data_IF_651396324710
#
_entry.id   IF_651396324710
#
_cell.length_a   1.000
_cell.length_b   1.000
_cell.length_c   1.000
_cell.angle_alpha   90.00
_cell.angle_beta   90.00
_cell.angle_gamma   90.00
#
_symmetry.space_group_name_H-M   'P 1'
#
loop_
_entity.id
_entity.type
_entity.pdbx_description
1 polymer ?
#
# COMPACT_ATOMS: atom_id res chain seq x y z
N UNK A 1 -10.61 -5.30 9.91
CA UNK A 1 -10.38 -4.11 9.61
C UNK A 1 -10.50 -3.82 8.29
N UNK A 2 -10.64 -2.60 7.60
CA UNK A 2 -10.55 -1.68 6.64
C UNK A 2 -9.32 -1.03 6.36
N UNK A 3 -8.21 -0.55 4.58
CA UNK A 3 -7.39 -0.20 4.98
C UNK A 3 -7.29 -0.05 3.27
N UNK A 4 -6.03 0.44 3.01
CA UNK A 4 -5.57 0.80 1.94
C UNK A 4 -6.57 1.39 0.27
N UNK A 5 -7.21 2.66 1.34
CA UNK A 5 -8.02 3.27 0.51
C UNK A 5 -7.70 3.84 -0.71
N UNK A 6 -8.46 3.67 -2.11
CA UNK A 6 -7.59 4.40 -3.27
C UNK A 6 -9.19 4.21 -3.66
N UNK A 7 -8.76 5.78 -4.89
CA UNK A 7 -10.02 6.52 -5.36
C UNK A 7 -10.13 5.84 -6.71
N UNK A 8 -10.98 5.58 -7.52
CA UNK A 8 -11.38 5.32 -8.91
C UNK A 8 -10.70 6.82 -9.47
N UNK A 9 -10.21 6.56 -10.77
CA UNK A 9 -9.52 7.84 -11.65
C UNK A 9 -10.99 8.79 -11.64
N UNK A 10 -11.43 8.15 -11.83
CA UNK A 10 -13.35 9.09 -12.14
C UNK A 10 -13.58 9.99 -11.25
N UNK A 11 -12.79 9.63 -9.92
CA UNK A 11 -12.97 9.89 -8.74
C UNK A 11 -14.72 9.30 -8.26
N UNK A 12 -15.90 8.50 -8.65
CA UNK A 12 -16.80 8.09 -8.86
C UNK A 12 -16.93 7.27 -7.79
N UNK A 13 -15.78 6.50 -7.25
CA UNK A 13 -15.67 5.14 -6.38
C UNK A 13 -14.51 5.08 -5.75
N UNK A 14 -14.61 4.33 -4.76
CA UNK A 14 -13.41 4.09 -3.98
C UNK A 14 -13.00 3.00 -3.65
N UNK A 15 -12.06 2.01 -3.88
CA UNK A 15 -11.04 0.60 -3.53
C UNK A 15 -10.87 0.84 -1.93
N UNK A 16 -10.91 -0.31 -1.28
CA UNK A 16 -10.05 -0.57 0.02
C UNK A 16 -10.39 -2.20 0.08
N UNK A 17 -9.14 -2.54 0.71
CA UNK A 17 -9.07 -3.61 1.38
C UNK A 17 -9.88 -4.07 2.80
N UNK A 18 -10.44 -4.95 2.77
CA UNK A 18 -11.00 -5.69 3.71
C UNK A 18 -10.93 -6.95 4.52
N UNK A 19 -10.84 -7.32 5.94
CA UNK A 19 -10.87 -8.76 6.24
C UNK A 19 -12.30 -8.87 6.44
N UNK A 20 -13.56 -8.62 6.50
CA UNK A 20 -14.88 -8.56 6.75
C UNK A 20 -15.42 -10.12 6.65
N UNK A 21 -15.26 -10.45 5.26
CA UNK A 21 -15.25 -11.93 4.67
C UNK A 21 -15.12 -12.82 5.10
N UNK A 22 -13.21 -12.63 4.92
CA UNK A 22 -12.15 -13.31 4.89
C UNK A 22 -12.48 -15.04 6.25
N UNK A 23 -11.59 -15.32 5.89
CA UNK A 23 -11.33 -16.35 7.32
C UNK A 23 -10.63 -15.70 7.69
N UNK A 24 -10.72 -15.66 9.00
CA UNK A 24 -9.95 -15.61 10.69
C UNK A 24 -8.47 -16.23 10.65
N UNK A 25 -7.64 -16.05 11.08
CA UNK A 25 -6.46 -17.27 11.72
C UNK A 25 -7.30 -16.56 13.54
N UNK A 26 -6.79 -17.71 14.19
CA UNK A 26 -6.43 -17.62 15.77
C UNK A 26 -5.70 -16.44 16.40
N UNK A 27 -6.52 -16.02 17.24
CA UNK A 27 -6.31 -15.02 17.82
C UNK A 27 -5.13 -13.95 17.46
N UNK A 28 -6.00 -13.50 16.48
CA UNK A 28 -4.95 -11.91 15.93
C UNK A 28 -3.72 -12.39 15.06
N UNK A 29 -3.84 -13.61 14.60
CA UNK A 29 -2.45 -13.84 13.54
C UNK A 29 -3.06 -13.78 11.99
N UNK A 30 -3.87 -12.97 11.34
CA UNK A 30 -4.62 -12.35 10.24
C UNK A 30 -5.52 -13.13 10.11
N UNK A 31 -5.83 -12.38 9.09
CA UNK A 31 -7.02 -13.04 8.03
C UNK A 31 -7.21 -12.44 6.64
N UNK A 32 -7.65 -13.36 5.81
CA UNK A 32 -7.59 -13.22 4.47
C UNK A 32 -8.86 -12.39 4.90
N UNK A 33 -8.41 -11.48 3.41
CA UNK A 33 -8.91 -10.12 2.92
C UNK A 33 -9.30 -10.33 1.66
N UNK A 34 -10.74 -9.08 1.31
CA UNK A 34 -11.20 -8.97 0.14
C UNK A 34 -10.91 -7.23 -0.47
N UNK A 35 -11.01 -7.34 -2.03
CA UNK A 35 -10.99 -5.95 -2.38
C UNK A 35 -12.62 -5.76 -2.86
N UNK A 36 -12.86 -4.96 -1.95
CA UNK A 36 -14.35 -4.14 -1.71
C UNK A 36 -14.12 -2.63 -2.54
N UNK A 37 -15.31 -2.25 -3.19
CA UNK A 37 -15.48 -1.06 -3.98
C UNK A 37 -17.16 -0.03 -3.42
N UNK A 38 -16.63 1.00 -3.04
CA UNK A 38 -17.81 1.99 -2.73
C UNK A 38 -18.01 3.11 -3.98
N UNK A 39 -18.79 3.37 -3.90
CA UNK A 39 -19.33 4.12 -5.09
C UNK A 39 -19.98 5.08 -4.28
N UNK A 40 -19.65 6.39 -4.73
CA UNK A 40 -20.07 7.43 -4.30
C UNK A 40 -21.28 8.05 -4.49
N UNK A 41 -22.33 7.83 -5.53
CA UNK A 41 -23.49 7.77 -5.79
C UNK A 41 -24.11 7.03 -6.43
N UNK A 42 -24.97 6.90 -6.76
CA UNK A 42 -26.46 5.75 -7.05
C UNK A 42 -25.68 5.72 -8.71
N UNK A 43 -25.44 6.86 -9.52
CA UNK A 43 -25.52 6.61 -10.99
C UNK A 43 -24.46 6.30 -10.92
N UNK A 44 -23.17 6.45 -10.55
CA UNK A 44 -22.11 5.26 -10.46
C UNK A 44 -22.22 3.97 -10.14
N UNK A 45 -22.93 3.64 -9.13
CA UNK A 45 -23.10 1.86 -9.24
C UNK A 45 -24.28 1.49 -10.43
N UNK A 46 -25.00 2.23 -10.59
CA UNK A 46 -26.00 1.30 -12.29
C UNK A 46 -25.04 1.99 -13.30
N UNK A 47 -24.19 2.90 -13.04
CA UNK A 47 -23.54 3.00 -14.62
C UNK A 47 -22.41 1.36 -14.20
N UNK A 48 -21.93 0.98 -13.10
CA UNK A 48 -21.66 0.00 -12.73
C UNK A 48 -22.01 -1.30 -13.26
N UNK A 49 -23.18 -1.20 -12.76
CA UNK A 49 -24.07 -2.67 -13.40
C UNK A 49 -24.78 -2.71 -14.85
N UNK A 50 -24.72 -1.85 -15.52
CA UNK A 50 -24.64 -1.79 -17.05
C UNK A 50 -23.93 -3.13 -17.61
N UNK A 51 -24.44 -3.27 -18.96
CA UNK A 51 -24.02 -4.64 -19.33
C UNK A 51 -23.12 -3.14 -20.57
N UNK A 52 -21.92 -4.13 -21.31
CA UNK A 52 -21.15 -3.50 -22.28
C UNK A 52 -22.20 -2.51 -23.39
N UNK A 53 -23.08 -3.33 -23.60
CA UNK A 53 -23.95 -2.83 -24.68
C UNK A 53 -25.17 -1.45 -24.14
N UNK A 54 -25.74 -1.58 -22.96
CA UNK A 54 -26.11 -0.75 -22.28
C UNK A 54 -25.09 0.58 -22.35
N UNK A 55 -24.24 0.26 -21.77
CA UNK A 55 -22.81 1.44 -21.90
C UNK A 55 -22.61 1.86 -23.31
N UNK A 56 -22.21 1.06 -24.18
CA UNK A 56 -22.16 1.98 -25.26
C UNK A 56 -23.39 2.66 -26.02
N UNK A 57 -24.79 2.48 -26.01
CA UNK A 57 -26.09 2.81 -26.02
C UNK A 57 -26.14 3.90 -25.45
N UNK A 58 -25.98 4.36 -23.98
CA UNK A 58 -25.80 5.51 -23.59
C UNK A 58 -25.13 6.48 -23.48
N UNK A 59 -24.06 5.70 -23.70
CA UNK A 59 -22.80 6.74 -24.24
C UNK A 59 -23.11 7.68 -25.97
N UNK A 60 -23.85 6.58 -26.61
CA UNK A 60 -24.29 7.06 -28.19
C UNK A 60 -25.07 7.72 -28.00
N UNK A 61 -26.36 7.91 -27.34
CA UNK A 61 -27.43 8.50 -26.67
C UNK A 61 -27.19 9.81 -26.30
N UNK A 62 -26.10 10.13 -25.55
CA UNK A 62 -25.33 11.14 -24.48
C UNK A 62 -25.06 12.29 -25.53
N UNK A 63 -23.88 11.26 -26.35
CA UNK A 63 -23.32 12.07 -28.00
C UNK A 63 -24.55 12.60 -28.73
N UNK A 64 -25.92 12.40 -29.12
CA UNK A 64 -26.81 12.86 -30.10
C UNK A 64 -27.59 13.60 -29.27
N UNK A 65 -27.46 13.71 -27.95
CA UNK A 65 -28.04 14.54 -27.52
C UNK A 65 -27.10 16.24 -27.45
N UNK A 66 -25.87 15.90 -27.12
CA UNK A 66 -24.87 16.60 -26.97
C UNK A 66 -24.78 17.87 -28.98
N UNK A 67 -24.93 16.97 -29.62
CA UNK A 67 -24.84 17.58 -30.80
C UNK A 67 -26.33 18.33 -31.26
N UNK A 68 -27.02 17.49 -30.80
CA UNK A 68 -28.43 18.56 -31.28
C UNK A 68 -28.60 19.77 -29.99
N UNK A 69 -28.12 19.98 -29.03
CA UNK A 69 -28.15 20.87 -28.06
C UNK A 69 -26.82 22.21 -28.72
N UNK A 70 -26.14 21.31 -29.27
CA UNK A 70 -24.99 22.61 -29.95
C UNK A 70 -25.30 22.66 -31.54
N UNK A 71 -26.32 22.63 -32.05
CA UNK A 71 -27.59 23.04 -33.40
C UNK A 71 -28.28 23.86 -32.72
N UNK A 72 -28.76 23.68 -31.96
CA UNK A 72 -29.66 24.50 -31.28
C UNK A 72 -29.11 25.96 -30.81
N UNK A 73 -27.98 25.82 -30.69
CA UNK A 73 -27.24 27.02 -30.00
C UNK A 73 -26.76 27.85 -30.78
N UNK A 74 -26.82 27.56 -32.31
CA UNK A 74 -25.91 28.20 -33.18
C UNK A 74 -26.42 29.58 -34.01
N UNK A 75 -28.37 29.62 -33.52
CA UNK A 75 -29.13 30.08 -33.79
C UNK A 75 -29.33 31.68 -33.26
N UNK A 76 -27.96 32.24 -32.37
CA UNK A 76 -28.27 33.57 -31.95
C UNK A 76 -26.62 34.13 -31.88
N UNK A 77 -26.34 34.55 -32.91
CA UNK A 77 -25.49 35.68 -33.31
C UNK A 77 -25.07 36.87 -32.13
N UNK A 78 -23.79 37.01 -31.40
CA UNK A 78 -23.28 38.22 -31.63
C UNK A 78 -21.94 38.06 -31.24
N UNK A 79 -20.77 39.11 -32.03
CA UNK A 79 -19.63 39.06 -31.82
C UNK A 79 -19.16 39.47 -30.09
N UNK A 80 -18.69 39.01 -29.63
CA UNK A 80 -17.00 40.30 -28.96
C UNK A 80 -15.86 38.86 -28.79
N UNK A 81 -14.76 39.93 -29.52
CA UNK A 81 -13.72 39.44 -29.15
C UNK A 81 -12.80 39.71 -28.25
N UNK A 82 -12.99 38.80 -27.29
CA UNK A 82 -11.53 39.08 -26.19
C UNK A 82 -10.79 37.29 -25.65
N UNK A 83 -9.40 37.45 -26.53
CA UNK A 83 -8.84 36.24 -26.08
C UNK A 83 -8.45 36.36 -24.37
N UNK A 84 -8.91 35.37 -23.50
CA UNK A 84 -8.16 35.02 -22.38
C UNK A 84 -7.76 33.52 -22.51
N UNK A 85 -6.65 33.06 -22.75
CA UNK A 85 -6.06 31.88 -22.40
C UNK A 85 -5.99 31.58 -21.21
N UNK A 86 -6.63 30.59 -20.25
CA UNK A 86 -6.45 29.59 -19.34
C UNK A 86 -7.21 28.65 -19.33
N UNK A 87 -6.62 27.86 -19.70
CA UNK A 87 -6.97 26.24 -19.25
C UNK A 87 -6.86 26.07 -17.67
N UNK A 88 -8.07 26.38 -17.05
CA UNK A 88 -8.61 26.44 -16.24
C UNK A 88 -9.31 24.64 -16.06
N UNK A 89 -8.24 24.18 -16.50
CA UNK A 89 -9.49 22.28 -15.97
C UNK A 89 -9.86 22.25 -14.41
N UNK A 90 -11.47 23.19 -14.32
CA UNK A 90 -12.16 23.17 -12.98
C UNK A 90 -12.64 21.39 -13.03
N UNK A 91 -11.37 21.05 -11.63
CA UNK A 91 -11.79 19.64 -11.36
C UNK A 91 -13.05 19.71 -10.76
N UNK A 92 -13.83 18.76 -11.52
CA UNK A 92 -15.38 18.70 -11.10
C UNK A 92 -15.49 17.85 -9.92
N UNK A 93 -16.22 18.85 -8.46
CA UNK A 93 -16.39 18.50 -7.53
C UNK A 93 -17.00 16.99 -7.42
N UNK A 94 -16.36 16.30 -6.71
CA UNK A 94 -16.68 14.92 -6.26
C UNK A 94 -17.93 14.76 -5.99
N UNK A 95 -19.28 14.55 -6.24
CA UNK A 95 -20.47 14.65 -5.49
C UNK A 95 -20.53 12.93 -4.33
N UNK A 96 -20.66 13.31 -3.36
CA UNK A 96 -20.93 12.07 -2.49
C UNK A 96 -22.23 12.28 -1.58
N UNK A 97 -23.49 10.94 -2.30
CA UNK A 97 -24.40 10.39 -1.74
C UNK A 97 -24.71 9.71 -0.41
N UNK A 98 -24.24 10.25 1.14
CA UNK A 98 -23.71 9.45 2.05
C UNK A 98 -25.21 8.23 2.01
N UNK A 99 -26.43 9.30 2.07
CA UNK A 99 -27.74 8.25 2.60
C UNK A 99 -27.28 6.75 2.05
N UNK A 100 -27.85 5.80 2.70
CA UNK A 100 -27.39 4.44 2.14
C UNK A 100 -26.07 4.08 1.44
N UNK A 101 -25.04 4.46 1.86
CA UNK A 101 -23.59 4.16 1.13
C UNK A 101 -23.61 3.01 1.53
N UNK A 102 -23.58 1.96 2.13
CA UNK A 102 -23.27 0.92 2.65
C UNK A 102 -23.77 -0.14 1.35
N UNK A 103 -25.57 0.37 0.63
CA UNK A 103 -25.91 0.04 -0.09
C UNK A 103 -25.29 -0.53 -1.41
N UNK A 104 -24.30 0.74 -1.26
CA UNK A 104 -23.44 0.88 -2.81
C UNK A 104 -21.84 0.05 -2.71
N UNK A 105 -21.86 -0.44 -1.82
CA UNK A 105 -20.52 -1.13 -1.47
C UNK A 105 -20.52 -2.86 -2.22
N UNK A 106 -19.49 -3.22 -2.83
CA UNK A 106 -19.72 -4.29 -3.86
C UNK A 106 -18.35 -4.96 -3.25
N UNK A 107 -18.10 -6.23 -3.42
CA UNK A 107 -17.29 -7.19 -3.63
C UNK A 107 -16.42 -7.10 -4.98
N UNK A 108 -15.24 -6.98 -5.02
CA UNK A 108 -14.43 -6.68 -6.17
C UNK A 108 -13.95 -7.95 -6.45
N UNK A 109 -12.94 -9.15 -5.48
CA UNK A 109 -12.79 -10.21 -5.10
C UNK A 109 -13.39 -11.40 -5.40
N UNK A 110 -13.34 -12.28 -5.98
CA UNK A 110 -14.35 -13.56 -6.35
C UNK A 110 -13.65 -14.42 -4.93
N UNK A 111 -12.69 -14.61 -4.14
CA UNK A 111 -12.23 -15.36 -3.13
C UNK A 111 -11.18 -14.34 -2.29
N UNK A 112 -11.53 -14.80 -0.77
CA UNK A 112 -10.46 -14.25 0.33
C UNK A 112 -9.59 -14.89 -0.25
N UNK A 113 -8.23 -13.69 -0.05
CA UNK A 113 -6.88 -14.37 -0.36
C UNK A 113 -6.08 -13.14 1.05
N UNK A 114 -4.96 -13.06 1.28
CA UNK A 114 -4.07 -12.16 1.95
C UNK A 114 -3.45 -11.99 0.58
N UNK A 115 -3.96 -10.65 0.79
CA UNK A 115 -3.72 -9.09 -0.18
C UNK A 115 -3.12 -8.63 0.52
N UNK A 116 -1.80 -7.97 -0.31
CA UNK A 116 -0.74 -6.72 0.21
C UNK A 116 -0.91 -5.63 -0.78
N UNK A 117 -1.64 -5.48 -2.31
CA UNK A 117 -2.22 -4.58 -2.93
C UNK A 117 -2.73 -4.33 -3.96
N UNK A 118 -3.52 -3.68 -3.98
CA UNK A 118 -4.69 -3.54 -5.28
C UNK A 118 -5.15 -2.27 -5.79
N UNK A 119 -5.06 -2.16 -7.06
CA UNK A 119 -5.60 -0.84 -7.82
C UNK A 119 -6.11 -1.20 -8.89
N UNK A 120 -6.77 -0.33 -9.43
CA UNK A 120 -7.66 -0.19 -10.85
C UNK A 120 -6.94 -0.05 -11.75
N UNK A 121 -7.20 -0.21 -13.04
CA UNK A 121 -6.96 -0.23 -13.93
C UNK A 121 -7.36 1.73 -14.47
N UNK A 122 -6.71 2.16 -15.45
CA UNK A 122 -6.60 3.81 -15.36
C UNK A 122 -7.89 4.06 -16.92
N UNK A 123 -8.63 3.04 -17.06
CA UNK A 123 -10.18 3.34 -18.07
C UNK A 123 -11.14 2.68 -16.28
N UNK A 124 -10.71 2.21 -15.11
CA UNK A 124 -11.47 2.06 -14.51
C UNK A 124 -12.39 0.46 -14.82
N UNK A 125 -11.98 -0.56 -15.40
CA UNK A 125 -12.31 -1.45 -16.16
C UNK A 125 -12.21 -3.08 -15.26
N UNK A 126 -11.05 -2.89 -14.93
CA UNK A 126 -10.41 -4.22 -14.59
C UNK A 126 -9.63 -3.66 -12.82
N UNK A 127 -9.60 -4.30 -11.72
CA UNK A 127 -8.72 -4.23 -10.51
C UNK A 127 -7.66 -5.39 -11.06
N UNK A 128 -6.87 -4.46 -10.43
CA UNK A 128 -5.42 -5.35 -10.54
C UNK A 128 -5.13 -6.09 -8.84
N UNK A 129 -4.37 -6.90 -8.78
CA UNK A 129 -4.58 -6.89 -6.80
C UNK A 129 -3.05 -8.28 -6.67
N UNK A 130 -2.20 -8.42 -6.05
CA UNK A 130 -1.40 -8.98 -5.32
C UNK A 130 -2.09 -10.06 -4.07
N UNK A 131 -2.34 -11.39 -4.80
CA UNK A 131 -2.69 -11.71 -3.42
C UNK A 131 -1.85 -13.30 -3.64
N UNK A 132 -1.76 -13.81 -2.36
CA UNK A 132 -0.85 -15.22 -2.15
C UNK A 132 -2.10 -16.51 -1.71
N UNK A 133 -2.48 -17.18 -2.45
CA UNK A 133 -3.47 -18.08 -2.57
C UNK A 133 -2.78 -19.82 -2.07
N UNK A 134 -1.53 -19.90 -2.32
CA UNK A 134 -0.62 -20.78 -2.79
C UNK A 134 1.18 -20.30 -2.29
N UNK A 135 1.30 -20.15 -1.73
CA UNK A 135 2.56 -19.28 -1.06
C UNK A 135 3.26 -17.82 -1.53
N UNK A 136 3.69 -17.38 -2.03
CA UNK A 136 3.88 -16.16 -2.35
C UNK A 136 2.60 -15.44 -2.95
N UNK A 137 2.78 -14.14 -3.37
CA UNK A 137 2.14 -13.09 -3.94
C UNK A 137 2.09 -12.99 -5.33
N UNK A 138 0.84 -13.30 -6.18
CA UNK A 138 1.39 -13.47 -7.66
C UNK A 138 -0.24 -12.42 -7.92
N UNK A 139 0.28 -11.77 -9.17
CA UNK A 139 -0.79 -10.58 -9.79
C UNK A 139 -1.69 -11.15 -10.31
N UNK A 140 -3.00 -11.00 -10.15
CA UNK A 140 -4.38 -11.46 -10.53
C UNK A 140 -5.05 -9.95 -11.03
N UNK A 141 -5.54 -10.46 -11.68
CA UNK A 141 -6.77 -9.44 -12.60
C UNK A 141 -8.30 -10.12 -12.79
N UNK A 142 -9.03 -8.76 -12.49
CA UNK A 142 -10.51 -9.04 -12.43
C UNK A 142 -10.66 -8.27 -13.43
N UNK A 143 -11.68 -8.64 -14.45
CA UNK A 143 -12.82 -7.81 -15.44
C UNK A 143 -13.77 -7.49 -14.75
N UNK A 144 -14.35 -6.55 -14.63
CA UNK A 144 -15.49 -6.00 -13.31
C UNK A 144 -16.74 -6.06 -14.27
N UNK A 145 -16.22 -6.06 -15.49
CA UNK A 145 -17.91 -6.30 -16.30
C UNK A 145 -17.96 -7.92 -16.53
N UNK A 146 -16.91 -8.70 -16.93
CA UNK A 146 -17.11 -9.80 -17.59
C UNK A 146 -17.03 -10.70 -16.25
N UNK A 147 -16.43 -10.26 -14.83
CA UNK A 147 -16.38 -11.31 -13.76
C UNK A 147 -15.29 -12.03 -13.73
N UNK A 148 -14.44 -11.89 -15.32
CA UNK A 148 -13.04 -13.04 -15.62
C UNK A 148 -11.97 -12.70 -14.65
N UNK A 149 -11.24 -14.07 -14.42
CA UNK A 149 -10.08 -13.43 -12.84
C UNK A 149 -9.21 -14.47 -13.87
N UNK A 150 -8.23 -13.50 -13.68
CA UNK A 150 -6.67 -14.14 -14.80
C UNK A 150 -5.66 -13.86 -13.68
N UNK A 151 -4.48 -15.00 -13.55
CA UNK A 151 -3.74 -15.09 -13.05
C UNK A 151 -2.58 -14.06 -14.25
N UNK A 152 -2.28 -13.36 -13.88
CA UNK A 152 -1.18 -12.06 -14.75
C UNK A 152 0.33 -12.81 -14.90
N UNK A 153 1.14 -12.99 -13.86
CA UNK A 153 2.09 -13.21 -13.18
C UNK A 153 2.41 -14.07 -11.93
N UNK A 154 3.46 -15.15 -12.45
CA UNK A 154 4.06 -15.20 -11.00
C UNK A 154 4.84 -14.85 -10.78
N UNK A 155 5.18 -13.54 -9.48
CA UNK A 155 6.52 -12.60 -8.86
C UNK A 155 7.05 -13.48 -7.73
N UNK A 156 6.91 -14.57 -7.27
CA UNK A 156 7.36 -15.13 -6.24
C UNK A 156 8.18 -13.96 -5.28
N UNK A 157 7.53 -12.89 -4.61
CA UNK A 157 7.71 -11.91 -3.78
C UNK A 157 6.92 -11.81 -2.83
N UNK A 158 7.23 -11.22 -1.72
CA UNK A 158 6.51 -11.03 -0.45
C UNK A 158 5.95 -9.74 -0.63
N UNK A 159 4.95 -9.36 -0.68
CA UNK A 159 3.89 -8.68 -0.19
C UNK A 159 4.85 -7.08 -1.31
N UNK A 160 4.27 -7.15 -2.18
CA UNK A 160 4.64 -6.50 -3.69
C UNK A 160 3.30 -5.57 -2.99
N UNK A 161 4.02 -4.33 -3.81
CA UNK A 161 2.92 -2.97 -3.91
C UNK A 161 2.96 -2.57 -5.33
N UNK A 162 1.66 -2.28 -5.70
CA UNK A 162 0.97 -1.37 -6.66
C UNK A 162 0.70 -0.40 -6.53
N UNK A 163 1.27 0.72 -7.27
CA UNK A 163 1.58 2.14 -7.29
C UNK A 163 1.02 2.76 -8.56
N UNK A 164 0.54 3.91 -8.94
CA UNK A 164 0.39 4.56 -9.71
C UNK A 164 0.89 5.80 -9.89
N UNK A 165 1.45 6.56 -10.94
CA UNK A 165 2.03 8.13 -11.34
C UNK A 165 0.67 9.26 -10.63
N UNK A 166 0.66 10.24 -10.86
CA UNK A 166 -0.36 11.16 -10.36
C UNK A 166 -1.44 11.55 -10.77
N UNK A 167 -1.18 10.84 -12.46
CA UNK A 167 -2.64 11.16 -13.75
C UNK A 167 -2.99 9.67 -13.59
N UNK A 168 -2.64 8.97 -12.83
CA UNK A 168 -2.82 7.07 -13.41
C UNK A 168 -2.57 6.16 -14.56
N UNK A 169 -1.85 7.02 -15.55
CA UNK A 169 -1.67 6.65 -16.68
C UNK A 169 -0.59 5.26 -16.42
N UNK A 170 0.44 5.35 -15.72
CA UNK A 170 1.01 3.84 -15.17
C UNK A 170 1.13 3.45 -13.97
N UNK A 171 1.10 2.03 -13.75
CA UNK A 171 1.07 1.47 -12.90
C UNK A 171 2.38 0.66 -12.51
N UNK A 172 3.06 0.75 -11.47
CA UNK A 172 4.23 0.18 -11.19
C UNK A 172 4.06 -1.01 -9.73
N UNK A 173 4.92 -1.40 -9.91
CA UNK A 173 5.21 -2.87 -8.93
C UNK A 173 6.45 -2.24 -7.99
N UNK A 174 5.83 -2.49 -6.83
CA UNK A 174 7.32 -1.91 -6.38
C UNK A 174 7.16 -3.13 -5.31
N UNK A 175 8.83 -3.81 -5.18
CA UNK A 175 8.85 -4.84 -4.32
C UNK A 175 10.78 -4.50 -4.19
N UNK A 176 11.04 -5.90 -3.84
CA UNK A 176 12.67 -5.89 -3.51
C UNK A 176 12.78 -5.57 -5.14
N UNK A 177 12.61 -5.40 -6.13
CA UNK A 177 12.64 -5.39 -7.35
C UNK A 177 11.29 -4.08 -7.73
N UNK A 178 11.72 -3.26 -8.53
CA UNK A 178 10.68 -2.26 -9.22
C UNK A 178 10.67 -2.78 -10.83
N UNK A 179 8.82 -2.64 -10.82
CA UNK A 179 8.96 -2.83 -12.54
C UNK A 179 7.51 -1.86 -12.69
N UNK A 180 7.70 -1.40 -14.71
CA UNK A 180 6.81 -0.61 -15.01
C UNK A 180 5.37 -2.00 -15.63
N UNK A 181 4.31 -1.56 -15.20
CA UNK A 181 3.12 -2.60 -15.48
C UNK A 181 2.50 -1.97 -16.59
N UNK A 182 2.65 -2.96 -17.97
CA UNK A 182 1.92 -2.25 -18.84
C UNK A 182 0.78 -3.45 -18.46
N UNK A 183 -0.33 -2.50 -18.98
CA UNK A 183 -1.89 -2.62 -18.50
C UNK A 183 -2.42 -3.28 -19.96
N UNK A 184 -2.25 -3.02 -20.74
CA UNK A 184 -2.61 -3.43 -22.20
C UNK A 184 -1.76 -4.82 -22.52
N UNK A 185 -0.39 -5.30 -22.72
CA UNK A 185 0.14 -6.48 -23.05
C UNK A 185 0.19 -7.33 -21.82
N UNK A 186 0.05 -6.62 -20.50
CA UNK A 186 -0.01 -7.43 -18.90
C UNK A 186 0.89 -8.13 -19.03
N UNK A 187 2.06 -7.13 -19.11
CA UNK A 187 3.58 -7.58 -18.79
C UNK A 187 4.65 -6.53 -18.17
N UNK A 188 5.54 -7.25 -17.52
CA UNK A 188 6.52 -6.57 -16.81
C UNK A 188 7.65 -5.64 -17.58
N UNK A 189 7.81 -3.86 -17.64
CA UNK A 189 9.01 -4.17 -17.84
C UNK A 189 10.00 -3.31 -16.47
N UNK A 190 11.57 -4.21 -16.22
CA UNK A 190 11.78 -4.14 -15.40
C UNK A 190 12.69 -2.28 -15.46
N UNK A 191 12.80 -1.58 -13.91
CA UNK A 191 12.82 -0.63 -13.97
C UNK A 191 14.53 -0.59 -12.73
N UNK A 192 15.42 -0.15 -13.46
CA UNK A 192 16.93 0.01 -12.69
C UNK A 192 17.08 1.26 -12.50
N UNK A 193 17.39 1.15 -11.31
CA UNK A 193 18.19 2.59 -10.79
C UNK A 193 19.30 1.86 -9.97
N UNK A 194 20.36 3.49 -9.62
CA UNK A 194 21.46 3.22 -8.83
C UNK A 194 21.34 4.78 -8.23
N UNK A 195 21.51 4.75 -6.91
CA UNK A 195 21.53 5.74 -5.83
C UNK A 195 22.61 5.81 -5.40
N UNK A 196 23.56 6.97 -5.46
CA UNK A 196 24.79 7.01 -4.05
C UNK A 196 24.57 7.78 -2.87
N UNK A 197 24.66 7.11 -1.84
CA UNK A 197 24.81 7.59 -0.63
C UNK A 197 25.54 8.09 -0.11
N UNK A 198 25.92 8.86 0.90
CA UNK A 198 27.49 8.77 2.02
C UNK A 198 26.54 8.61 2.96
N UNK A 199 27.44 7.58 3.85
CA UNK A 199 26.93 6.86 4.69
C UNK A 199 27.35 7.11 5.96
N UNK A 200 27.12 7.15 6.87
CA UNK A 200 28.28 7.16 8.36
C UNK A 200 27.37 6.62 9.56
N UNK A 201 27.85 5.32 9.67
CA UNK A 201 27.25 4.68 10.67
C UNK A 201 26.90 5.67 11.78
N UNK A 202 28.05 6.38 12.64
CA UNK A 202 27.99 6.60 14.07
C UNK A 202 26.49 7.22 13.83
N UNK A 203 26.37 8.28 12.92
CA UNK A 203 25.34 9.61 12.70
C UNK A 203 24.15 8.69 12.39
N UNK A 204 24.24 7.54 12.15
CA UNK A 204 22.52 6.75 11.59
C UNK A 204 22.74 5.94 13.13
N UNK A 205 23.33 5.18 13.88
CA UNK A 205 22.93 5.19 15.45
C UNK A 205 22.54 5.90 16.01
N UNK A 206 23.20 7.08 15.89
CA UNK A 206 22.56 8.52 16.99
C UNK A 206 21.27 8.84 16.52
N UNK A 207 20.96 8.81 15.44
CA UNK A 207 19.36 9.32 14.57
C UNK A 207 18.27 8.01 14.84
N UNK A 208 18.86 6.56 14.73
CA UNK A 208 17.86 5.79 15.06
C UNK A 208 17.79 5.48 16.76
N UNK A 209 18.61 5.99 17.93
CA UNK A 209 18.41 6.22 18.69
C UNK A 209 17.57 7.10 19.33
N UNK A 210 17.54 8.29 18.71
CA UNK A 210 16.73 9.55 19.10
C UNK A 210 15.72 9.30 18.33
N UNK A 211 15.53 8.38 17.43
CA UNK A 211 14.05 8.45 17.01
C UNK A 211 13.09 7.38 17.93
N UNK A 212 13.46 6.22 18.73
CA UNK A 212 13.18 5.20 19.49
C UNK A 212 13.15 6.17 20.36
N UNK A 213 14.19 6.73 21.13
CA UNK A 213 13.44 7.61 22.69
C UNK A 213 12.21 8.58 22.03
N UNK A 214 12.29 9.06 21.28
CA UNK A 214 11.41 10.06 21.26
C UNK A 214 9.81 9.45 21.00
N UNK A 215 9.89 8.03 20.14
CA UNK A 215 8.56 7.21 19.70
C UNK A 215 8.28 6.50 20.83
N UNK A 216 8.51 6.25 21.57
CA UNK A 216 8.50 5.28 23.09
C UNK A 216 7.78 6.33 23.96
N UNK A 217 8.29 7.56 24.42
CA UNK A 217 8.13 9.19 24.94
C UNK A 217 6.32 9.47 24.27
N UNK A 218 6.49 9.10 22.93
CA UNK A 218 4.70 9.39 22.74
C UNK A 218 3.88 8.50 22.48
N UNK A 219 4.23 7.38 21.99
CA UNK A 219 3.07 5.95 21.82
C UNK A 219 3.11 5.09 22.96
N UNK A 220 4.28 4.91 23.93
CA UNK A 220 3.96 3.65 25.18
C UNK A 220 2.78 4.11 26.02
N UNK A 221 1.70 3.45 26.41
CA UNK A 221 0.85 3.10 26.88
C UNK A 221 1.01 3.69 28.22
N UNK A 222 1.62 3.70 29.47
CA UNK A 222 1.57 4.00 30.36
C UNK A 222 1.85 5.61 30.16
N UNK A 223 1.84 6.42 30.40
CA UNK A 223 2.16 7.94 30.32
C UNK A 223 3.28 8.25 31.35
N UNK A 224 3.22 7.29 32.83
CA UNK A 224 3.77 7.79 33.30
C UNK A 224 4.81 6.65 33.26
N UNK A 225 5.30 6.26 32.24
CA UNK A 225 6.57 5.22 32.19
C UNK A 225 6.86 4.00 33.23
N UNK A 226 5.85 3.72 33.63
CA UNK A 226 6.20 3.02 34.71
C UNK A 226 6.44 2.89 35.74
N UNK A 227 7.10 4.75 36.34
CA UNK A 227 7.72 5.28 36.66
C UNK A 227 9.12 6.04 36.40
N UNK A 228 9.82 4.82 35.28
CA UNK A 228 10.77 5.47 34.87
C UNK A 228 11.18 6.44 34.28
N UNK A 229 12.12 7.25 34.99
CA UNK A 229 12.71 8.81 34.75
C UNK A 229 13.13 8.65 33.64
N UNK A 230 12.26 8.40 32.15
CA UNK A 230 12.34 8.25 30.73
C UNK A 230 14.01 8.97 30.39
N UNK A 231 13.64 10.59 30.52
CA UNK A 231 15.01 11.18 29.68
C UNK A 231 15.85 11.05 30.76
N UNK A 232 16.09 11.42 32.24
CA UNK A 232 17.65 10.67 32.55
C UNK A 232 18.05 9.41 32.31
N UNK A 233 17.04 8.18 32.31
CA UNK A 233 17.74 7.12 32.08
C UNK A 233 18.09 7.25 29.98
N UNK A 234 17.68 7.81 29.21
CA UNK A 234 17.86 8.03 28.19
C UNK A 234 19.04 8.60 27.94
N UNK A 235 18.93 9.60 28.83
CA UNK A 235 20.49 10.62 28.91
C UNK A 235 22.20 9.92 29.80
N UNK A 236 21.34 8.85 30.16
CA UNK A 236 22.35 7.80 30.76
C UNK A 236 22.60 6.67 29.39
N UNK A 237 21.91 6.29 28.56
CA UNK A 237 22.36 5.24 27.97
C UNK A 237 23.19 5.97 26.60
N UNK A 238 22.97 7.22 26.63
CA UNK A 238 23.18 8.05 25.24
C UNK A 238 24.82 8.01 25.11
N UNK A 239 25.59 8.21 26.52
CA UNK A 239 26.78 7.98 26.60
C UNK A 239 27.17 7.24 26.13
N UNK A 240 26.69 5.80 25.78
CA UNK A 240 27.83 4.50 25.29
C UNK A 240 27.33 4.09 23.86
N UNK A 241 27.11 5.23 23.27
CA UNK A 241 26.63 5.18 21.56
C UNK A 241 27.78 5.51 21.13
N UNK A 242 28.98 6.44 21.75
CA UNK A 242 30.13 6.36 20.90
C UNK A 242 31.02 5.01 20.65
N UNK A 243 30.83 4.12 21.76
CA UNK A 243 30.98 2.96 21.91
C UNK A 243 31.01 1.52 21.41
N UNK A 244 29.86 1.62 20.75
CA UNK A 244 29.21 0.63 19.65
C UNK A 244 29.46 0.66 18.45
N UNK A 245 30.04 -0.33 17.65
CA UNK A 245 30.59 -0.68 16.64
C UNK A 245 29.89 -1.44 15.88
N UNK A 246 29.34 -1.93 15.41
CA UNK A 246 28.15 -2.72 14.96
C UNK A 246 26.58 -2.07 15.35
N UNK A 247 25.62 -3.06 14.46
CA UNK A 247 24.44 -2.86 14.34
C UNK A 247 23.90 -3.96 15.22
N UNK A 248 24.88 -5.01 15.51
CA UNK A 248 24.07 -5.95 16.83
C UNK A 248 24.26 -5.87 17.97
N UNK A 249 25.71 -5.27 18.25
CA UNK A 249 25.40 -4.71 19.90
C UNK A 249 24.57 -3.62 20.03
N UNK A 250 24.22 -2.59 18.67
CA UNK A 250 23.27 -1.60 19.23
C UNK A 250 21.73 -2.30 19.12
N UNK A 251 21.50 -3.44 18.42
CA UNK A 251 20.15 -3.91 18.64
C UNK A 251 20.07 -4.09 20.52
N UNK A 252 20.99 -4.97 20.93
CA UNK A 252 21.24 -5.54 22.00
C UNK A 252 21.03 -4.43 23.18
N UNK A 253 21.93 -3.59 22.65
CA UNK A 253 21.83 -1.74 23.74
C UNK A 253 20.85 -1.30 23.49
N UNK A 254 20.12 -1.31 22.49
CA UNK A 254 18.28 -1.01 22.58
C UNK A 254 17.58 -1.58 23.27
N UNK A 255 17.45 -2.90 23.54
CA UNK A 255 16.77 -3.90 24.00
C UNK A 255 16.79 -4.22 25.53
N UNK A 256 18.29 -3.74 26.06
CA UNK A 256 18.51 -3.34 27.33
C UNK A 256 17.78 -2.18 27.59
N UNK A 257 18.01 -0.77 27.07
CA UNK A 257 17.54 0.22 26.80
C UNK A 257 15.58 -0.10 27.56
N UNK A 258 15.21 -0.58 26.80
CA UNK A 258 13.96 -0.55 26.34
C UNK A 258 13.40 -1.59 27.54
N UNK A 259 14.17 -2.89 27.78
CA UNK A 259 14.11 -3.68 29.13
C UNK A 259 13.49 -3.09 30.42
N UNK A 260 14.36 -2.21 30.79
CA UNK A 260 14.05 -1.33 32.14
C UNK A 260 12.67 -0.43 31.79
N UNK A 261 11.45 -0.22 31.08
CA UNK A 261 10.34 -0.02 31.00
C UNK A 261 9.75 -1.25 31.59
N UNK A 262 9.98 -2.36 31.57
CA UNK A 262 9.47 -3.82 32.48
C UNK A 262 7.80 -4.11 31.70
N UNK A 263 8.30 -4.45 30.42
CA UNK A 263 6.82 -4.72 29.64
C UNK A 263 7.49 -5.62 28.51
N UNK A 264 6.73 -6.35 28.02
CA UNK A 264 6.65 -7.32 27.37
C UNK A 264 6.31 -7.08 25.41
N UNK A 265 7.39 -7.43 24.68
CA UNK A 265 7.24 -6.87 23.30
C UNK A 265 8.25 -5.57 22.63
N UNK A 266 8.97 -5.56 23.95
CA UNK A 266 9.98 -4.21 23.71
C UNK A 266 10.89 -5.17 23.45
N UNK A 267 12.04 -4.12 22.75
CA UNK A 267 13.21 -4.75 22.06
C UNK A 267 13.83 -4.12 20.69
N UNK A 268 14.73 -4.72 20.95
CA UNK A 268 15.31 -4.20 19.09
C UNK A 268 16.38 -5.40 18.68
N UNK A 269 16.06 -5.63 17.17
CA UNK A 269 16.81 -6.69 16.82
C UNK A 269 17.31 -6.45 14.92
N UNK A 270 18.25 -6.76 14.93
CA UNK A 270 19.10 -6.18 13.53
C UNK A 270 19.39 -7.80 12.95
N UNK A 271 19.02 -7.58 11.66
CA UNK A 271 19.08 -8.54 10.31
C UNK A 271 19.77 -8.24 9.75
N UNK A 272 21.13 -8.58 9.07
CA UNK A 272 21.63 -8.55 8.33
C UNK A 272 21.33 -8.81 6.76
N UNK A 273 21.45 -7.54 5.87
CA UNK A 273 20.89 -7.83 4.85
C UNK A 273 22.27 -8.25 3.87
N UNK A 274 23.27 -8.74 4.17
CA UNK A 274 24.69 -9.07 3.53
C UNK A 274 24.79 -10.04 2.62
N UNK A 275 24.23 -9.72 1.41
CA UNK A 275 24.35 -10.83 0.27
C UNK A 275 25.37 -11.55 0.28
N UNK A 276 26.50 -11.32 1.06
CA UNK A 276 27.32 -12.49 1.18
C UNK A 276 27.86 -12.54 2.69
N UNK A 277 27.47 -13.56 3.24
CA UNK A 277 27.94 -14.05 4.32
C UNK A 277 28.98 -15.75 3.88
N UNK A 278 29.82 -15.33 4.13
CA UNK A 278 30.43 -16.63 4.37
C UNK A 278 30.26 -17.50 5.35
N UNK A 279 29.76 -18.58 5.30
CA UNK A 279 29.45 -19.51 6.20
C UNK A 279 30.30 -20.14 7.07
N UNK A 280 30.55 -19.59 8.20
CA UNK A 280 32.02 -20.11 9.02
C UNK A 280 31.42 -21.75 9.04
N UNK A 281 32.46 -22.73 9.23
CA UNK A 281 32.62 -24.09 9.17
C UNK A 281 32.67 -24.42 10.56
N UNK A 282 31.37 -25.62 10.54
CA UNK A 282 31.12 -26.12 12.12
C UNK A 282 32.97 -26.68 12.29
N UNK A 283 33.18 -26.70 13.77
CA UNK A 283 34.47 -27.27 14.07
C UNK A 283 34.18 -28.80 14.41
N UNK A 284 32.75 -29.20 14.42
CA UNK A 284 32.68 -30.70 14.41
C UNK A 284 32.57 -30.66 16.48
N UNK A 285 32.61 -29.95 16.77
CA UNK A 285 32.50 -30.02 18.07
C UNK A 285 31.38 -30.08 18.82
N UNK A 286 31.31 -31.41 19.65
CA UNK A 286 30.01 -31.54 20.66
C UNK A 286 30.68 -31.50 21.90
N UNK A 287 29.65 -30.90 22.57
CA UNK A 287 30.12 -30.48 24.27
C UNK A 287 28.77 -31.87 24.81
N UNK A 288 29.90 -32.42 26.28
CA UNK A 288 28.76 -33.02 27.00
C UNK A 288 28.65 -32.43 27.80
N UNK A 289 27.19 -32.19 28.14
CA UNK A 289 26.48 -31.62 28.67
C UNK A 289 26.52 -31.77 30.30
N UNK A 290 26.96 -32.97 30.66
CA UNK A 290 27.27 -33.70 31.99
C UNK A 290 29.04 -33.21 32.42
N UNK A 291 29.77 -33.04 31.48
CA UNK A 291 31.41 -32.94 32.11
C UNK A 291 31.80 -31.83 31.66
N UNK A 292 30.96 -30.94 30.89
CA UNK A 292 31.31 -29.30 30.71
C UNK A 292 32.81 -29.57 29.44
N UNK A 293 32.92 -30.60 29.05
CA UNK A 293 34.29 -30.70 28.33
C UNK A 293 34.01 -31.21 27.01
#
# INVERSE_FOLDING_TARGET
FSHSPRWSHDGNALIFTTDRYGMRNHASWGSLSDVMMVFMNRAALEKHRMTEEEVELAEAKAKAQKTNEASASKKSNTKDTSKKDSTDTKSKAIKIEWNNIEDRIIRLTPNSADISSSILSPDGKKLYYFAAYEGQHDLWSVDLKKKTVKQINKTNTSSPSLVSDAKGDNIFVVGSSCYKFDTKAESFKPLSFSAEMKYSPLAEREAMYNEVVREEALRFYNKNMHGVNWTNLTDYYRRYLPYISNNYDFAEFLSELLGELNVSHTGGRYRSHAGASEPTASLGLFYNDQTGK
#
